data_IF_182088548056
#
_entry.id   IF_182088548056
#
_cell.length_a   1.000
_cell.length_b   1.000
_cell.length_c   1.000
_cell.angle_alpha   90.00
_cell.angle_beta   90.00
_cell.angle_gamma   90.00
#
_symmetry.space_group_name_H-M   'P 1'
#
loop_
_entity.id
_entity.type
_entity.pdbx_description
1 polymer ?
#
# COMPACT_ATOMS: atom_id res chain seq x y z
N UNK A 1 25.82 -2.17 13.86
CA UNK A 1 24.43 -1.72 13.41
C UNK A 1 24.10 -1.54 11.99
N UNK A 2 23.73 -2.51 11.21
CA UNK A 2 23.04 -2.03 9.94
C UNK A 2 21.80 -1.09 10.43
N UNK A 3 21.77 -0.25 9.72
CA UNK A 3 20.79 0.88 9.51
C UNK A 3 19.64 0.51 8.65
N UNK A 4 18.50 -0.29 8.94
CA UNK A 4 17.34 -0.66 8.06
C UNK A 4 16.85 0.46 7.54
N UNK A 5 16.78 0.28 5.87
CA UNK A 5 16.62 1.52 5.09
C UNK A 5 14.63 0.77 5.68
N UNK A 6 14.14 1.79 5.52
CA UNK A 6 12.69 1.13 6.21
C UNK A 6 11.72 1.12 4.92
N UNK A 7 12.33 1.83 3.56
CA UNK A 7 11.73 1.08 2.32
C UNK A 7 11.80 -0.61 1.91
N UNK A 8 13.12 -1.20 2.95
CA UNK A 8 12.92 -2.71 2.62
C UNK A 8 12.75 -3.68 3.42
N UNK A 9 11.20 -3.09 4.10
CA UNK A 9 10.43 -3.71 5.61
C UNK A 9 10.13 -5.06 4.22
N UNK A 10 10.91 -6.06 4.46
CA UNK A 10 10.05 -6.86 4.19
C UNK A 10 9.80 -7.93 5.32
N UNK A 11 8.24 -7.59 5.65
CA UNK A 11 7.77 -7.53 6.86
C UNK A 11 8.23 -9.58 7.59
N UNK A 12 8.54 -10.40 6.30
CA UNK A 12 8.82 -11.63 6.92
C UNK A 12 10.22 -11.54 7.25
N UNK A 13 11.19 -10.86 6.66
CA UNK A 13 12.52 -10.78 7.38
C UNK A 13 12.33 -10.02 8.40
N UNK A 14 11.37 -9.11 8.66
CA UNK A 14 11.79 -8.31 10.13
C UNK A 14 10.86 -9.29 11.59
N UNK A 15 10.07 -10.30 11.22
CA UNK A 15 9.45 -10.60 11.78
C UNK A 15 10.67 -11.97 12.38
N UNK A 16 11.24 -12.77 11.15
CA UNK A 16 12.33 -13.33 11.96
C UNK A 16 13.21 -12.88 12.74
N UNK A 17 13.66 -11.60 12.33
CA UNK A 17 14.48 -10.65 12.87
C UNK A 17 14.05 -10.06 14.60
N UNK A 18 13.03 -10.40 15.33
CA UNK A 18 12.28 -9.65 16.12
C UNK A 18 12.05 -7.92 16.02
N UNK A 19 11.71 -7.42 14.96
CA UNK A 19 12.00 -5.91 14.60
C UNK A 19 10.30 -5.62 14.44
N UNK A 20 9.69 -5.10 15.48
CA UNK A 20 8.21 -4.79 15.22
C UNK A 20 8.13 -3.11 15.34
N UNK A 21 7.82 -3.00 13.77
CA UNK A 21 7.53 -1.54 13.46
C UNK A 21 6.30 -1.22 13.08
N UNK A 22 6.12 -0.26 13.67
CA UNK A 22 4.49 0.40 12.96
C UNK A 22 4.12 0.26 11.58
N UNK A 23 5.07 0.37 10.35
CA UNK A 23 4.93 0.21 8.65
C UNK A 23 5.17 -1.09 8.96
N UNK A 24 5.58 -2.15 9.25
CA UNK A 24 5.21 -2.85 8.93
C UNK A 24 3.62 -4.14 9.37
N UNK A 25 3.33 -3.33 10.33
CA UNK A 25 1.62 -3.79 10.83
C UNK A 25 0.55 -3.28 9.77
N UNK A 26 0.96 -1.75 9.47
CA UNK A 26 0.36 -1.15 8.62
C UNK A 26 0.39 -1.73 7.28
N UNK A 27 1.82 -2.13 6.27
CA UNK A 27 2.00 -3.18 5.35
C UNK A 27 0.93 -4.88 5.73
N UNK A 28 0.99 -5.33 6.43
CA UNK A 28 0.55 -6.38 6.91
C UNK A 28 -0.72 -6.12 6.78
N UNK A 29 -1.64 -5.17 7.33
CA UNK A 29 -2.96 -4.79 7.34
C UNK A 29 -3.66 -4.78 5.97
N UNK A 30 -2.59 -3.88 5.34
CA UNK A 30 -3.02 -3.32 3.58
C UNK A 30 -3.06 -4.91 3.13
N UNK A 31 -2.63 -5.85 3.08
CA UNK A 31 -1.76 -6.96 2.16
C UNK A 31 -2.79 -7.98 2.38
N UNK A 32 -2.77 -8.15 4.11
CA UNK A 32 -4.01 -9.25 4.60
C UNK A 32 -5.54 -8.75 4.46
N UNK A 33 -5.78 -7.40 3.68
CA UNK A 33 -7.24 -7.03 3.22
C UNK A 33 -6.89 -7.65 1.65
N UNK A 34 -6.27 -7.42 0.85
CA UNK A 34 -6.65 -7.81 -0.37
C UNK A 34 -6.64 -9.38 -0.54
N UNK A 35 -5.62 -10.28 0.57
CA UNK A 35 -6.25 -11.71 0.83
C UNK A 35 -7.53 -12.40 1.21
N UNK A 36 -8.06 -11.36 2.08
CA UNK A 36 -9.68 -11.16 2.68
C UNK A 36 -10.35 -11.52 1.76
N UNK A 37 -10.08 -10.19 0.55
CA UNK A 37 -11.11 -9.89 -0.47
C UNK A 37 -10.85 -10.66 -1.78
N UNK A 38 -9.83 -11.28 -2.04
CA UNK A 38 -9.90 -11.62 -3.61
C UNK A 38 -10.24 -13.58 -3.41
N UNK A 39 -10.53 -13.78 -4.47
CA UNK A 39 -11.07 -14.60 -4.82
C UNK A 39 -10.23 -15.70 -5.47
N UNK A 40 -9.98 -17.00 -5.38
CA UNK A 40 -9.50 -18.23 -6.32
C UNK A 40 -10.12 -17.88 -7.63
N UNK A 41 -9.33 -17.84 -8.87
CA UNK A 41 -9.41 -17.64 -10.14
C UNK A 41 -9.43 -16.28 -10.57
N UNK A 42 -9.39 -14.74 -9.58
CA UNK A 42 -9.15 -13.46 -9.83
C UNK A 42 -7.48 -13.28 -10.25
N UNK A 43 -7.72 -12.54 -11.29
CA UNK A 43 -6.29 -11.89 -11.75
C UNK A 43 -5.92 -10.56 -10.64
N UNK A 44 -4.55 -10.49 -10.15
CA UNK A 44 -4.70 -9.58 -9.26
C UNK A 44 -3.20 -8.88 -10.24
N UNK A 45 -2.96 -7.36 -10.22
CA UNK A 45 -1.72 -6.78 -10.63
C UNK A 45 -1.45 -5.92 -9.50
N UNK A 46 -0.14 -5.78 -8.90
CA UNK A 46 0.30 -4.68 -8.02
C UNK A 46 1.47 -3.66 -8.67
N UNK A 47 1.27 -2.60 -8.60
CA UNK A 47 1.63 -1.61 -9.08
C UNK A 47 2.87 -0.80 -8.21
N UNK A 48 4.04 -1.20 -8.59
CA UNK A 48 5.19 -0.79 -7.31
C UNK A 48 5.38 -2.19 -6.43
N UNK A 49 5.54 -3.33 -7.09
CA UNK A 49 5.00 -4.32 -6.35
C UNK A 49 6.75 -4.71 -5.15
N UNK A 50 7.53 -4.15 -6.01
CA UNK A 50 8.92 -4.17 -5.00
C UNK A 50 9.63 -5.61 -5.79
N UNK A 51 9.98 -6.31 -4.20
CA UNK A 51 10.33 -7.25 -4.13
C UNK A 51 9.52 -8.56 -4.34
N UNK A 52 8.09 -8.00 -4.38
CA UNK A 52 6.94 -9.14 -4.63
C UNK A 52 6.40 -9.24 -2.94
N UNK A 53 6.29 -8.44 -2.20
CA UNK A 53 6.43 -8.26 -0.63
C UNK A 53 4.33 -8.75 -0.28
N UNK A 54 3.46 -8.61 -1.09
CA UNK A 54 2.33 -8.73 -1.33
C UNK A 54 2.07 -10.37 -1.55
N UNK A 55 2.73 -10.68 -2.57
CA UNK A 55 2.92 -12.27 -3.25
C UNK A 55 3.29 -12.69 -1.84
N UNK A 56 4.49 -12.67 -1.26
CA UNK A 56 4.82 -13.94 -0.36
C UNK A 56 3.47 -13.66 0.71
N UNK A 57 2.72 -12.80 1.29
CA UNK A 57 1.95 -12.85 1.91
C UNK A 57 0.60 -13.69 1.47
N UNK A 58 0.29 -13.79 0.05
CA UNK A 58 -0.56 -14.93 -0.55
C UNK A 58 0.34 -16.08 -0.24
N UNK A 59 1.40 -16.08 -0.91
CA UNK A 59 1.76 -17.40 -0.58
C UNK A 59 2.53 -17.92 0.52
N UNK A 60 2.18 -17.34 2.15
CA UNK A 60 2.24 -17.81 2.97
C UNK A 60 0.89 -18.48 3.25
N UNK A 61 -0.29 -17.55 3.51
CA UNK A 61 -1.24 -17.84 3.75
C UNK A 61 -2.19 -19.01 2.84
N UNK A 62 -1.50 -19.65 1.51
CA UNK A 62 -1.73 -20.44 0.54
C UNK A 62 -2.86 -20.41 0.03
N UNK A 63 -3.13 -18.99 -0.43
CA UNK A 63 -3.69 -18.19 -1.50
C UNK A 63 -3.27 -18.01 -3.10
N UNK A 64 -4.01 -19.25 -4.04
CA UNK A 64 -3.53 -18.82 -5.24
C UNK A 64 -4.84 -18.16 -6.03
N UNK A 65 -4.41 -17.00 -6.74
CA UNK A 65 -4.96 -16.20 -7.87
C UNK A 65 -4.75 -16.96 -9.22
N UNK A 66 -5.63 -17.00 -9.96
CA UNK A 66 -5.38 -17.02 -11.32
C UNK A 66 -3.99 -16.67 -11.78
N UNK A 67 -3.97 -15.42 -11.45
CA UNK A 67 -2.56 -14.65 -11.97
C UNK A 67 -2.39 -13.45 -11.58
N UNK A 68 -0.63 -13.74 -11.00
CA UNK A 68 -0.43 -12.50 -10.47
C UNK A 68 0.31 -11.78 -11.04
N UNK A 69 0.35 -10.27 -11.35
CA UNK A 69 1.18 -9.27 -12.25
C UNK A 69 1.57 -8.48 -11.07
N UNK A 70 3.24 -8.66 -10.82
CA UNK A 70 3.95 -7.29 -10.27
C UNK A 70 4.78 -6.69 -11.13
N UNK A 71 4.50 -5.11 -11.11
CA UNK A 71 4.95 -4.11 -12.01
C UNK A 71 5.51 -3.08 -10.71
N UNK A 72 6.73 -2.87 -11.41
CA UNK A 72 8.17 -1.75 -10.57
C UNK A 72 8.94 -1.36 -11.57
N UNK A 73 9.13 -0.13 -10.99
CA UNK A 73 10.37 0.71 -12.00
C UNK A 73 11.51 -0.05 -12.41
N UNK A 74 12.01 -0.39 -11.25
CA UNK A 74 13.24 -0.77 -10.72
C UNK A 74 13.83 -2.15 -10.80
N UNK A 75 14.60 -1.58 -12.37
CA UNK A 75 14.75 -3.49 -12.91
C UNK A 75 15.61 -4.47 -12.04
N UNK A 76 16.44 -4.12 -11.26
CA UNK A 76 17.03 -4.98 -9.87
C UNK A 76 16.43 -5.58 -9.23
N UNK A 77 15.50 -4.52 -8.67
CA UNK A 77 14.54 -5.20 -7.81
C UNK A 77 13.24 -6.19 -8.43
N UNK A 78 13.50 -5.74 -9.23
CA UNK A 78 12.30 -6.92 -10.42
C UNK A 78 13.12 -8.18 -10.21
N UNK A 79 13.91 -8.11 -10.63
CA UNK A 79 15.03 -9.13 -11.12
C UNK A 79 14.87 -10.64 -9.68
N UNK A 80 15.18 -9.06 -8.42
CA UNK A 80 15.11 -10.23 -7.25
C UNK A 80 13.44 -10.88 -6.93
N UNK A 81 12.60 -10.08 -7.30
CA UNK A 81 11.31 -10.98 -7.09
C UNK A 81 11.31 -11.93 -8.54
N UNK A 82 11.53 -12.04 -9.52
CA UNK A 82 11.51 -13.51 -10.19
C UNK A 82 12.42 -14.15 -9.49
N UNK A 83 13.71 -14.23 -9.05
CA UNK A 83 14.05 -14.84 -8.33
C UNK A 83 13.48 -15.67 -7.27
N UNK A 84 13.23 -14.56 -6.19
CA UNK A 84 12.45 -15.20 -4.95
C UNK A 84 10.71 -16.08 -5.83
N UNK A 85 10.49 -15.78 -6.69
CA UNK A 85 9.18 -16.63 -6.88
C UNK A 85 9.53 -17.58 -8.24
N UNK A 86 10.39 -17.91 -8.38
CA UNK A 86 10.73 -18.78 -9.85
C UNK A 86 9.81 -20.04 -9.64
N UNK A 87 9.54 -20.41 -8.78
CA UNK A 87 8.94 -21.68 -8.18
C UNK A 87 7.16 -21.57 -8.60
N UNK A 88 6.63 -20.16 -8.77
CA UNK A 88 5.12 -19.23 -8.25
C UNK A 88 4.82 -19.46 -10.17
N UNK A 89 4.53 -20.34 -10.40
CA UNK A 89 4.01 -20.67 -11.98
C UNK A 89 3.22 -19.50 -12.37
N UNK A 90 2.42 -19.13 -11.22
CA UNK A 90 0.90 -17.91 -11.63
C UNK A 90 1.47 -16.65 -11.48
N UNK A 91 2.71 -16.08 -11.04
CA UNK A 91 3.30 -14.68 -10.80
C UNK A 91 4.00 -14.22 -12.24
N UNK A 92 4.38 -13.04 -12.29
CA UNK A 92 5.28 -12.59 -13.44
C UNK A 92 5.40 -11.36 -12.88
N UNK A 93 6.85 -11.08 -13.46
CA UNK A 93 7.21 -9.31 -12.79
C UNK A 93 7.81 -8.77 -14.19
N UNK A 94 7.58 -7.35 -14.28
CA UNK A 94 7.82 -6.92 -15.15
C UNK A 94 8.89 -5.79 -14.77
N UNK A 95 9.38 -4.95 -15.25
CA UNK A 95 9.86 -3.79 -15.00
C UNK A 95 9.65 -2.61 -15.99
N UNK A 96 8.54 -1.29 -15.61
CA UNK A 96 8.34 -0.79 -16.32
C UNK A 96 8.06 0.83 -15.42
N UNK A 97 7.25 1.59 -16.22
CA UNK A 97 7.05 2.85 -15.80
C UNK A 97 6.05 3.06 -16.18
N UNK A 98 5.07 3.21 -14.34
CA UNK A 98 3.66 3.36 -14.60
C UNK A 98 2.89 4.58 -14.57
N UNK A 99 3.89 5.51 -15.50
CA UNK A 99 3.64 6.88 -15.38
C UNK A 99 3.44 7.15 -17.32
N UNK A 100 4.40 6.27 -17.82
CA UNK A 100 4.66 6.30 -19.24
C UNK A 100 5.37 4.91 -19.32
N UNK A 101 3.62 3.84 -19.52
CA UNK A 101 4.10 2.69 -19.51
C UNK A 101 4.68 1.80 -20.77
N UNK A 102 5.58 1.46 -21.11
CA UNK A 102 6.14 0.60 -22.53
C UNK A 102 4.80 -0.57 -23.11
N UNK A 103 4.55 -0.90 -21.43
CA UNK A 103 3.53 -2.43 -21.57
C UNK A 103 2.24 -1.70 -22.02
N UNK A 104 1.39 -3.21 -22.53
CA UNK A 104 -0.20 -2.86 -22.42
C UNK A 104 -0.98 -2.84 -21.44
N UNK A 105 -0.95 -2.35 -20.37
CA UNK A 105 -1.82 -2.63 -19.12
C UNK A 105 -3.54 -2.93 -19.45
N UNK A 106 -3.55 -2.81 -20.11
CA UNK A 106 -5.01 -3.43 -20.68
C UNK A 106 -5.21 -4.92 -20.87
N UNK A 107 -4.30 -4.93 -21.60
CA UNK A 107 -4.35 -6.64 -21.65
C UNK A 107 -4.40 -7.52 -20.40
N UNK A 108 -4.14 -6.94 -19.34
CA UNK A 108 -3.95 -7.40 -17.61
C UNK A 108 -5.73 -8.10 -17.73
N UNK A 109 -6.43 -6.96 -18.10
CA UNK A 109 -8.20 -7.63 -17.66
C UNK A 109 -7.85 -7.43 -16.18
N UNK A 110 -7.40 -7.26 -15.20
CA UNK A 110 -7.09 -7.03 -13.48
C UNK A 110 -9.09 -7.03 -12.79
N UNK A 111 -8.85 -8.13 -12.14
CA UNK A 111 -10.16 -8.80 -10.89
C UNK A 111 -9.98 -7.29 -9.76
N UNK A 112 -8.60 -7.28 -9.83
CA UNK A 112 -8.04 -6.60 -8.86
C UNK A 112 -6.39 -5.33 -8.63
N UNK A 113 -6.67 -4.50 -9.01
CA UNK A 113 -5.50 -3.46 -8.91
C UNK A 113 -5.06 -2.94 -7.67
N UNK A 114 -3.62 -3.09 -7.48
CA UNK A 114 -3.14 -2.47 -6.46
C UNK A 114 -2.05 -1.78 -6.34
N UNK A 115 -2.06 -0.56 -5.19
CA UNK A 115 -0.90 0.09 -5.65
C UNK A 115 -0.70 0.53 -3.98
N UNK A 116 0.25 0.33 -3.65
CA UNK A 116 0.29 0.73 -1.94
C UNK A 116 2.01 1.27 -1.59
N UNK A 117 1.81 2.27 -0.96
CA UNK A 117 3.40 3.27 -1.18
C UNK A 117 3.50 3.24 -2.18
N UNK A 118 3.03 4.06 -3.48
CA UNK A 118 4.07 4.45 -4.91
C UNK A 118 3.41 5.60 -5.34
N UNK A 119 1.64 6.28 -4.49
CA UNK A 119 1.68 7.72 -5.01
C UNK A 119 2.20 8.67 -4.77
N UNK A 120 2.67 9.02 -3.69
CA UNK A 120 4.12 9.52 -3.34
C UNK A 120 5.21 9.83 -3.97
N UNK A 121 5.84 8.70 -5.17
CA UNK A 121 6.60 8.57 -5.57
C UNK A 121 6.22 9.01 -6.65
N UNK A 122 5.04 9.05 -7.60
CA UNK A 122 4.89 9.06 -9.30
C UNK A 122 4.75 11.49 -9.27
N UNK A 123 4.80 11.90 -8.24
CA UNK A 123 4.76 13.31 -7.90
C UNK A 123 3.58 13.87 -8.44
N UNK A 124 3.12 15.28 -7.84
CA UNK A 124 1.69 15.87 -8.59
C UNK A 124 1.79 15.67 -10.13
N UNK A 125 2.36 16.01 -10.15
CA UNK A 125 2.30 16.56 -11.78
C UNK A 125 1.90 15.32 -12.78
N UNK A 126 2.47 14.24 -11.93
CA UNK A 126 2.03 12.66 -12.81
C UNK A 126 0.86 12.12 -11.90
N UNK A 127 0.23 12.17 -10.92
CA UNK A 127 -0.18 11.61 -10.37
C UNK A 127 -2.30 11.07 -11.37
N UNK A 128 -2.13 11.85 -12.25
CA UNK A 128 -3.28 11.70 -13.39
C UNK A 128 -3.30 10.41 -14.08
N UNK A 129 -2.07 10.38 -14.41
CA UNK A 129 -1.19 9.65 -15.50
C UNK A 129 -1.26 8.56 -14.79
N UNK A 130 -0.80 7.73 -13.82
CA UNK A 130 -0.58 7.02 -12.99
C UNK A 130 -2.63 6.73 -12.43
N UNK A 131 -3.11 7.16 -12.06
CA UNK A 131 -4.57 6.46 -11.94
C UNK A 131 -5.06 6.18 -12.97
N UNK A 132 -5.12 7.02 -14.06
CA UNK A 132 -5.20 6.61 -15.49
C UNK A 132 -5.07 5.17 -15.89
N UNK A 133 -3.51 4.75 -15.97
CA UNK A 133 -3.21 3.63 -16.41
C UNK A 133 -3.54 2.45 -15.08
N UNK A 134 -3.70 2.53 -14.03
CA UNK A 134 -4.07 1.94 -13.24
C UNK A 134 -5.57 1.53 -13.53
N UNK A 135 -6.07 2.46 -13.99
CA UNK A 135 -7.67 2.37 -14.46
C UNK A 135 -7.80 1.34 -15.34
N UNK A 136 -7.29 1.55 -16.61
CA UNK A 136 -6.87 1.17 -17.18
C UNK A 136 -6.71 -0.49 -17.47
N UNK A 137 -5.61 -0.83 -16.44
CA UNK A 137 -5.43 -2.36 -16.25
C UNK A 137 -6.25 -3.43 -15.37
N UNK A 138 -7.58 -2.62 -15.10
CA UNK A 138 -8.68 -3.30 -14.24
C UNK A 138 -9.75 -3.54 -15.57
N UNK A 139 -10.26 -5.00 -15.63
CA UNK A 139 -11.64 -4.78 -16.03
C UNK A 139 -12.76 -3.68 -15.63
N UNK A 140 -14.12 -4.17 -15.71
CA UNK A 140 -14.92 -3.52 -16.00
C UNK A 140 -15.84 -3.79 -14.15
N UNK A 141 -15.31 -5.04 -13.70
CA UNK A 141 -15.95 -4.90 -11.98
C UNK A 141 -14.68 -4.92 -11.56
N UNK A 142 -13.15 -4.59 -11.92
CA UNK A 142 -12.18 -4.61 -10.76
C UNK A 142 -12.40 -3.47 -9.62
N UNK A 143 -11.85 -3.93 -8.61
CA UNK A 143 -11.72 -2.98 -7.46
C UNK A 143 -10.44 -2.53 -7.28
N UNK A 144 -10.13 -1.36 -6.74
CA UNK A 144 -8.94 -0.66 -6.82
C UNK A 144 -8.66 -0.55 -5.35
N UNK A 145 -7.27 -0.57 -5.36
CA UNK A 145 -6.54 -0.32 -3.89
C UNK A 145 -5.54 0.48 -3.91
N UNK A 146 -5.58 1.64 -3.24
CA UNK A 146 -4.27 2.49 -3.38
C UNK A 146 -3.84 2.57 -1.59
N UNK A 147 -2.81 2.81 -1.44
CA UNK A 147 -2.50 3.60 -0.12
C UNK A 147 -1.06 4.52 -0.15
N UNK A 148 -1.02 5.52 0.24
CA UNK A 148 -0.01 6.44 0.68
C UNK A 148 0.03 7.00 1.86
N UNK A 149 1.28 7.59 2.44
CA UNK A 149 1.38 8.48 3.27
C UNK A 149 0.10 9.72 3.11
N UNK A 150 -0.17 10.21 4.39
CA UNK A 150 -1.32 11.53 4.15
C UNK A 150 -0.29 12.69 4.95
N UNK A 151 -0.49 13.94 4.00
CA UNK A 151 0.68 14.68 4.28
C UNK A 151 -0.47 15.59 5.08
N UNK A 152 -0.83 15.69 6.63
CA UNK A 152 -1.15 16.55 7.47
C UNK A 152 -0.30 17.12 8.36
N UNK A 153 -0.35 18.39 8.50
CA UNK A 153 0.81 19.33 9.86
C UNK A 153 -0.13 18.23 11.47
N UNK A 154 -1.46 18.22 11.07
CA UNK A 154 -1.75 17.46 12.54
C UNK A 154 -1.57 16.06 12.49
N UNK A 155 -1.42 15.12 11.74
CA UNK A 155 -1.23 14.10 12.14
C UNK A 155 0.95 13.81 11.75
N UNK A 156 1.30 14.55 11.55
CA UNK A 156 3.30 14.94 11.53
C UNK A 156 3.96 13.93 10.24
N UNK A 157 3.09 13.82 9.13
CA UNK A 157 3.61 13.36 7.73
C UNK A 157 4.89 14.61 7.36
N UNK A 158 5.49 13.88 7.05
CA UNK A 158 7.15 14.83 6.56
C UNK A 158 6.68 15.73 5.57
N UNK A 159 5.92 15.43 4.62
CA UNK A 159 5.60 16.44 3.21
C UNK A 159 6.88 16.31 2.16
N UNK A 160 6.80 16.80 1.43
CA UNK A 160 7.75 17.00 0.32
C UNK A 160 9.13 16.97 0.93
N UNK A 161 10.05 15.79 0.23
CA UNK A 161 11.70 15.21 0.78
C UNK A 161 11.35 14.81 -0.57
N UNK A 162 13.27 14.54 -0.45
CA UNK A 162 14.37 13.37 -1.39
C UNK A 162 14.43 12.38 -0.44
N UNK A 163 14.70 10.94 -0.94
CA UNK A 163 15.26 9.64 0.12
C UNK A 163 16.33 9.71 -1.32
N UNK A 164 16.95 8.53 -0.52
CA UNK A 164 17.92 8.17 -1.62
C UNK A 164 17.33 6.82 -1.88
N UNK A 165 17.36 6.36 -2.97
CA UNK A 165 16.91 5.18 -3.37
C UNK A 165 17.67 4.23 -3.65
N UNK A 166 18.70 4.11 -3.30
CA UNK A 166 20.57 3.26 -2.99
C UNK A 166 20.94 2.96 -4.65
N UNK A 167 20.72 3.75 -5.24
CA UNK A 167 21.06 4.01 -7.00
C UNK A 167 21.87 5.06 -6.93
N UNK A 168 22.26 6.12 -5.98
CA UNK A 168 22.82 7.20 -5.36
C UNK A 168 21.56 8.91 -6.55
N UNK A 169 20.33 8.42 -7.15
CA UNK A 169 19.46 9.28 -7.24
C UNK A 169 18.93 10.13 -6.24
N UNK A 170 18.84 10.77 -5.66
CA UNK A 170 17.35 10.91 -5.27
C UNK A 170 15.91 11.11 -5.46
N UNK A 171 15.19 10.59 -4.82
CA UNK A 171 13.86 10.65 -5.74
C UNK A 171 12.73 11.61 -4.97
N UNK A 172 12.30 12.36 -5.63
CA UNK A 172 11.77 12.88 -4.96
C UNK A 172 9.98 12.85 -4.29
N UNK A 173 9.86 13.04 -3.31
CA UNK A 173 8.35 12.70 -2.87
C UNK A 173 7.64 13.65 -2.57
N UNK A 174 6.41 13.64 -2.69
CA UNK A 174 5.29 13.95 -2.69
C UNK A 174 4.27 12.99 -2.02
N UNK A 175 4.46 13.75 -0.36
CA UNK A 175 2.93 13.06 0.04
C UNK A 175 1.67 13.60 -0.17
N UNK A 176 0.90 13.73 -0.56
CA UNK A 176 -0.53 14.00 -0.77
C UNK A 176 -1.51 14.37 0.36
N UNK A 177 -2.46 15.15 0.89
CA UNK A 177 -2.91 15.14 2.05
C UNK A 177 -4.11 14.25 1.18
N UNK A 178 -5.18 14.34 2.22
CA UNK A 178 -6.12 13.49 2.08
C UNK A 178 -7.39 13.89 1.00
N UNK A 179 -7.30 15.36 1.31
CA UNK A 179 -8.44 15.84 -0.13
C UNK A 179 -7.97 16.88 -1.07
N UNK A 180 -6.88 16.12 -0.92
CA UNK A 180 -6.02 16.51 -2.43
C UNK A 180 -6.08 15.54 -3.06
N UNK A 181 -5.74 14.18 -2.42
CA UNK A 181 -5.95 12.79 -3.30
C UNK A 181 -7.06 12.78 -3.48
N UNK A 182 -7.70 12.67 -2.79
CA UNK A 182 -9.29 12.16 -3.04
C UNK A 182 -9.57 13.12 -4.49
N UNK A 183 -9.67 14.49 -4.67
CA UNK A 183 -9.71 15.68 -5.28
C UNK A 183 -9.33 14.76 -6.82
N UNK A 184 -8.41 14.14 -6.94
CA UNK A 184 -7.34 13.41 -8.27
C UNK A 184 -8.10 12.11 -8.45
N UNK A 185 -8.42 10.98 -7.30
CA UNK A 185 -9.24 9.65 -7.49
C UNK A 185 -10.20 10.07 -7.93
N UNK A 186 -11.37 11.14 -7.62
CA UNK A 186 -12.45 11.41 -8.13
C UNK A 186 -12.70 11.53 -9.31
N UNK A 187 -11.84 11.85 -10.11
CA UNK A 187 -12.05 11.99 -11.56
C UNK A 187 -12.18 10.72 -12.43
N UNK A 188 -11.44 9.76 -11.83
CA UNK A 188 -11.40 8.30 -12.36
C UNK A 188 -12.28 6.83 -11.71
N UNK A 189 -12.01 7.23 -10.30
CA UNK A 189 -13.34 6.23 -9.15
C UNK A 189 -14.05 7.03 -8.85
N UNK A 190 -15.54 5.88 -7.88
CA UNK A 190 -15.79 6.06 -7.00
C UNK A 190 -15.00 5.32 -5.84
N UNK A 191 -15.34 6.23 -4.51
CA UNK A 191 -14.93 5.30 -3.42
C UNK A 191 -15.60 4.81 -2.73
N UNK A 192 -15.77 3.46 -2.57
CA UNK A 192 -16.75 2.93 -2.03
C UNK A 192 -16.29 2.38 -0.42
N UNK A 193 -14.81 2.93 0.07
CA UNK A 193 -14.21 2.56 1.60
C UNK A 193 -13.21 3.47 1.38
N UNK A 194 -13.09 4.32 2.87
CA UNK A 194 -11.62 4.84 2.90
C UNK A 194 -11.43 3.94 4.41
N UNK A 195 -10.27 3.68 4.66
CA UNK A 195 -10.51 3.97 5.74
C UNK A 195 -8.31 4.07 6.29
N UNK A 196 -7.88 4.18 8.12
CA UNK A 196 -6.80 4.32 8.33
C UNK A 196 -5.91 2.43 8.28
N UNK A 197 -4.79 2.81 8.15
CA UNK A 197 -3.68 1.88 7.94
C UNK A 197 -2.86 2.28 8.99
N UNK A 198 -2.83 3.15 9.74
CA UNK A 198 -2.02 3.62 10.51
C UNK A 198 -2.34 5.31 11.30
N UNK A 199 -2.80 4.82 12.85
CA UNK A 199 -3.35 6.20 13.52
C UNK A 199 -2.79 6.35 14.74
N UNK A 200 -2.32 7.32 15.07
CA UNK A 200 -1.76 8.17 16.69
C UNK A 200 -2.84 8.04 17.37
N UNK A 201 -3.51 8.06 18.77
CA UNK A 201 -3.82 7.39 19.89
C UNK A 201 -4.48 9.33 19.66
N UNK A 202 -3.03 9.81 20.09
CA UNK A 202 -3.03 11.65 20.16
C UNK A 202 -3.52 12.52 19.35
N UNK A 203 -3.84 11.94 17.72
CA UNK A 203 -4.68 12.67 17.30
C UNK A 203 -6.58 12.27 17.04
N UNK A 204 -6.26 11.18 17.77
CA UNK A 204 -7.99 11.35 17.62
C UNK A 204 -8.39 10.56 18.94
N UNK A 205 -7.93 11.03 19.64
CA UNK A 205 -8.35 10.74 21.14
C UNK A 205 -9.67 11.60 21.70
N UNK A 206 -9.52 12.75 21.15
CA UNK A 206 -11.12 13.47 20.92
C UNK A 206 -11.74 13.00 20.91
N UNK A 207 -12.41 12.02 20.06
CA UNK A 207 -13.56 11.90 19.43
C UNK A 207 -13.46 10.77 20.11
N UNK A 208 -13.23 9.98 21.10
CA UNK A 208 -13.77 8.98 21.63
C UNK A 208 -14.22 9.37 22.84
N UNK A 209 -15.39 8.61 23.25
CA UNK A 209 -16.71 8.49 24.24
C UNK A 209 -15.63 7.85 25.07
N UNK A 210 -16.25 8.32 26.96
CA UNK A 210 -16.10 7.57 27.99
C UNK A 210 -15.63 5.84 27.72
N UNK A 211 -16.34 5.02 27.49
CA UNK A 211 -16.58 3.39 26.95
C UNK A 211 -15.46 2.92 25.95
N UNK A 212 -15.05 4.12 25.08
CA UNK A 212 -14.11 3.70 24.01
C UNK A 212 -12.62 4.07 24.50
N UNK A 213 -13.06 4.99 25.31
CA UNK A 213 -11.62 5.51 26.18
C UNK A 213 -11.28 4.10 26.81
N UNK A 214 -11.88 3.72 27.97
CA UNK A 214 -11.63 3.02 28.90
C UNK A 214 -11.70 1.54 28.03
N UNK A 215 -12.05 1.12 27.08
CA UNK A 215 -11.88 -0.06 26.12
C UNK A 215 -10.14 0.03 25.55
N UNK A 216 -9.85 1.09 25.10
CA UNK A 216 -8.43 1.68 24.80
C UNK A 216 -7.67 1.55 25.51
N UNK A 217 -7.86 1.78 26.75
CA UNK A 217 -6.75 1.68 27.87
C UNK A 217 -6.56 0.32 28.18
N UNK A 218 -7.75 -0.75 28.62
CA UNK A 218 -7.57 -1.59 28.84
C UNK A 218 -6.95 -2.53 27.78
N UNK A 219 -6.96 -2.19 26.48
CA UNK A 219 -6.13 -2.76 25.00
C UNK A 219 -4.79 -2.42 25.43
N UNK A 220 -4.54 -1.42 26.21
CA UNK A 220 -2.84 -0.98 26.33
C UNK A 220 -2.34 -2.15 27.18
N UNK A 221 -2.67 -2.83 28.05
CA UNK A 221 -2.51 -4.03 29.22
C UNK A 221 -2.06 -5.24 27.93
N UNK A 222 -2.69 -5.71 26.79
CA UNK A 222 -1.94 -6.99 25.61
C UNK A 222 -1.13 -6.09 24.47
N UNK A 223 -1.46 -5.00 24.48
CA UNK A 223 -0.83 -4.64 23.05
C UNK A 223 -0.17 -3.33 23.04
N UNK A 224 0.78 -3.74 22.45
CA UNK A 224 1.92 -2.18 22.52
C UNK A 224 1.23 -1.31 21.63
N UNK A 225 1.62 0.10 21.66
CA UNK A 225 1.37 1.45 20.98
C UNK A 225 1.39 1.37 19.76
N UNK A 226 2.07 0.49 19.13
CA UNK A 226 2.21 0.41 17.75
C UNK A 226 1.07 -0.46 17.03
N UNK A 227 0.82 -1.67 17.76
CA UNK A 227 0.01 -2.48 17.18
C UNK A 227 -1.32 -2.04 17.12
N UNK A 228 -1.50 -0.92 18.73
CA UNK A 228 -3.09 -0.57 18.49
C UNK A 228 -3.27 0.98 17.39
N UNK A 229 -1.89 1.20 17.28
CA UNK A 229 -2.62 2.04 16.27
C UNK A 229 -2.74 1.75 14.56
N UNK A 230 -2.49 0.29 14.27
CA UNK A 230 -2.95 -0.41 13.20
C UNK A 230 -4.35 -0.93 13.41
N UNK A 231 -4.23 -1.44 14.66
CA UNK A 231 -5.88 -1.62 15.19
C UNK A 231 -6.96 -1.01 14.90
N UNK A 232 -6.48 0.27 15.75
CA UNK A 232 -7.49 1.45 15.82
C UNK A 232 -7.57 2.67 14.35
N UNK A 233 -6.82 2.43 13.13
CA UNK A 233 -6.32 3.09 12.57
C UNK A 233 -7.71 3.44 11.41
N UNK A 234 -8.62 1.70 11.23
CA UNK A 234 -9.78 1.98 10.63
C UNK A 234 -10.83 2.74 10.69
N UNK A 235 -10.83 3.05 11.64
CA UNK A 235 -12.12 3.59 12.77
C UNK A 235 -11.85 5.08 12.28
N UNK A 236 -10.38 5.71 11.90
CA UNK A 236 -10.34 6.84 11.96
C UNK A 236 -8.58 7.73 10.65
N UNK A 237 -10.11 7.22 9.76
CA UNK A 237 -9.12 7.28 8.76
C UNK A 237 -9.00 9.06 8.73
N UNK A 238 -9.47 10.21 8.39
CA UNK A 238 -8.90 11.52 8.58
C UNK A 238 -7.86 11.65 9.26
N UNK A 239 -7.76 11.36 10.56
CA UNK A 239 -6.89 10.94 11.34
C UNK A 239 -5.54 10.18 10.98
N UNK A 240 -5.43 9.42 10.65
CA UNK A 240 -4.79 8.54 9.85
C UNK A 240 -2.83 8.78 9.21
N UNK A 241 -2.12 8.65 9.71
CA UNK A 241 -0.87 9.06 8.69
C UNK A 241 -0.87 8.07 7.18
N UNK A 242 -1.37 7.09 7.04
CA UNK A 242 -1.56 6.58 6.17
C UNK A 242 -2.97 5.67 5.77
N UNK A 243 -3.43 5.58 4.94
CA UNK A 243 -4.87 5.67 4.14
C UNK A 243 -4.92 4.37 3.19
N UNK A 244 -6.04 3.61 3.54
CA UNK A 244 -6.12 2.53 2.00
C UNK A 244 -7.90 2.72 1.80
N UNK A 245 -7.21 3.16 0.19
CA UNK A 245 -9.10 3.40 -0.32
C UNK A 245 -9.11 2.44 -1.50
N UNK A 246 -10.46 1.51 -1.35
CA UNK A 246 -10.90 0.96 -1.87
C UNK A 246 -11.89 1.17 -2.78
N UNK A 247 -11.74 1.57 -4.36
CA UNK A 247 -12.25 2.47 -5.36
C UNK A 247 -13.08 1.17 -6.12
N UNK A 248 -13.76 1.90 -7.36
CA UNK A 248 -14.66 1.19 -8.26
C UNK A 248 -14.06 2.57 -9.64
N UNK A 249 -14.41 1.75 -10.86
CA UNK A 249 -13.81 2.66 -12.07
C UNK A 249 -15.48 3.37 -12.07
N UNK A 250 -15.42 4.38 -12.39
CA UNK A 250 -16.44 5.29 -13.20
C UNK A 250 -17.16 5.23 -14.67
#
# INVERSE_FOLDING_TARGET
MKKYNTTDLDPVSTFERHVFHRDQFAHYLRWSHIVKEAKIGETVVDFGCGKGNMLEVFYRNKFKCKRYVGIDIRKHTIELAKEKFAAVEWAEFYADDLIVPTLDYKQYQADKVCSFEVAEHVGKQNIEAFLTNMRDCGNENATYYISTPNHDEQVGAAGNHTYDSGDGRGVAIHEFNHFELQAHIEKFFTIEKKFGTFASITHYKHLLNDWQIQMFEALKCYYDSNMLSVIMAPFFPEQSRNTLWVLKRK
#
